data_IF_700168592389
#
_entry.id   IF_700168592389
#
_cell.length_a   1.000
_cell.length_b   1.000
_cell.length_c   1.000
_cell.angle_alpha   90.00
_cell.angle_beta   90.00
_cell.angle_gamma   90.00
#
_symmetry.space_group_name_H-M   'P 1'
#
loop_
_entity.id
_entity.type
_entity.pdbx_description
1 polymer ?
#
# COMPACT_ATOMS: atom_id res chain seq x y z
N UNK A 1 15.26 -1.74 -13.60
CA UNK A 1 13.91 -1.57 -13.29
C UNK A 1 13.02 -3.09 -12.93
N UNK A 2 13.51 -4.26 -13.91
CA UNK A 2 13.01 -5.00 -13.57
C UNK A 2 12.96 -6.20 -12.30
N UNK A 3 14.59 -5.98 -11.72
CA UNK A 3 14.68 -6.46 -10.10
C UNK A 3 14.22 -5.60 -9.59
N UNK A 4 14.36 -4.53 -9.38
CA UNK A 4 13.67 -3.64 -8.44
C UNK A 4 12.29 -3.99 -8.56
N UNK A 5 11.48 -4.17 -9.46
CA UNK A 5 9.78 -4.14 -9.48
C UNK A 5 10.00 -5.94 -8.52
N UNK A 6 10.59 -6.57 -8.89
CA UNK A 6 10.66 -8.19 -8.28
C UNK A 6 10.88 -7.78 -6.55
N UNK A 7 11.89 -6.90 -6.32
CA UNK A 7 11.73 -6.65 -5.00
C UNK A 7 11.03 -5.84 -4.26
N UNK A 8 9.88 -5.04 -5.22
CA UNK A 8 8.80 -4.52 -4.98
C UNK A 8 7.91 -5.50 -4.09
N UNK A 9 7.59 -6.88 -5.17
CA UNK A 9 6.75 -7.40 -4.77
C UNK A 9 6.92 -8.34 -3.57
N UNK A 10 8.48 -8.92 -3.95
CA UNK A 10 9.00 -9.39 -1.94
C UNK A 10 8.53 -8.40 -1.50
N UNK A 11 8.53 -7.30 -0.85
CA UNK A 11 8.72 -6.54 0.04
C UNK A 11 7.17 -6.69 0.26
N UNK A 12 6.37 -6.47 -0.70
CA UNK A 12 4.79 -6.12 -0.52
C UNK A 12 3.91 -7.53 -0.14
N UNK A 13 4.64 -8.54 -0.35
CA UNK A 13 4.28 -9.79 0.02
C UNK A 13 4.76 -10.29 1.64
N UNK A 14 5.73 -9.91 1.70
CA UNK A 14 6.38 -9.71 3.31
C UNK A 14 5.83 -8.94 4.47
N UNK A 15 5.47 -7.58 4.09
CA UNK A 15 4.63 -6.75 4.23
C UNK A 15 3.48 -7.80 4.85
N UNK A 16 2.47 -7.43 3.28
CA UNK A 16 0.89 -8.45 3.57
C UNK A 16 0.94 -9.24 4.82
N UNK A 17 1.99 -10.63 4.73
CA UNK A 17 1.93 -11.91 5.52
C UNK A 17 2.06 -11.29 7.19
N UNK A 18 2.61 -10.03 7.54
CA UNK A 18 2.88 -9.47 8.33
C UNK A 18 1.79 -8.76 9.42
N UNK A 19 1.27 -7.90 8.26
CA UNK A 19 -0.14 -7.35 8.48
C UNK A 19 -1.21 -8.52 8.76
N UNK A 20 -1.74 -9.69 8.32
CA UNK A 20 -2.78 -10.53 8.53
C UNK A 20 -2.44 -11.17 9.39
N UNK A 21 -1.13 -11.40 10.28
CA UNK A 21 -0.74 -11.70 11.34
C UNK A 21 -1.27 -10.88 12.46
N UNK A 22 -1.06 -9.12 12.45
CA UNK A 22 -1.08 -8.34 13.12
C UNK A 22 -3.16 -8.32 13.11
N UNK A 23 -3.23 -8.35 12.06
CA UNK A 23 -4.93 -7.44 11.74
C UNK A 23 -5.70 -8.88 11.93
N UNK A 24 -5.38 -10.30 10.93
CA UNK A 24 -6.34 -10.76 11.18
C UNK A 24 -7.55 -11.26 10.27
N UNK A 25 -8.92 -11.20 10.44
CA UNK A 25 -9.45 -11.36 9.66
C UNK A 25 -10.24 -10.05 9.39
N UNK A 26 -10.06 -9.30 11.05
CA UNK A 26 -10.98 -7.51 10.42
C UNK A 26 -10.53 -6.71 9.65
N UNK A 27 -9.33 -6.78 9.72
CA UNK A 27 -8.32 -5.67 9.20
C UNK A 27 -8.60 -4.40 9.28
N UNK A 28 -7.68 -3.76 8.87
CA UNK A 28 -7.65 -2.18 8.68
C UNK A 28 -7.45 -1.83 10.18
N UNK A 29 -6.34 -2.64 11.04
CA UNK A 29 -6.24 -2.13 12.05
C UNK A 29 -7.11 -2.36 13.22
N UNK A 30 -8.74 -3.02 13.12
CA UNK A 30 -10.23 -2.72 13.60
C UNK A 30 -9.53 -2.91 14.84
N UNK A 31 -8.74 -3.78 15.52
CA UNK A 31 -8.60 -4.79 17.51
C UNK A 31 -7.58 -3.92 17.23
N UNK A 32 -7.08 -3.20 16.94
CA UNK A 32 -5.63 -2.48 17.26
C UNK A 32 -5.47 -1.14 18.21
N UNK A 33 -4.66 -0.81 19.22
CA UNK A 33 -4.91 -0.14 19.96
C UNK A 33 -4.22 1.12 19.78
N UNK A 34 -5.14 1.77 18.13
CA UNK A 34 -4.87 2.95 17.67
C UNK A 34 -5.79 3.99 17.63
N UNK A 35 -5.07 5.36 17.63
CA UNK A 35 -5.74 6.41 17.35
C UNK A 35 -6.35 5.87 15.91
N UNK A 36 -7.65 6.96 15.71
CA UNK A 36 -8.16 6.89 14.28
C UNK A 36 -8.93 8.21 14.37
N UNK A 37 -8.81 8.82 12.20
CA UNK A 37 -9.14 9.36 12.16
C UNK A 37 -9.97 9.55 11.09
N UNK A 38 -11.69 9.84 11.18
CA UNK A 38 -12.85 9.19 10.51
C UNK A 38 -13.68 10.67 10.20
N UNK A 39 -14.05 10.36 8.84
CA UNK A 39 -15.03 11.65 7.71
C UNK A 39 -14.04 13.30 7.43
N UNK A 40 -12.74 13.09 7.65
CA UNK A 40 -11.49 13.81 7.32
C UNK A 40 -11.43 13.98 6.11
N UNK A 41 -11.48 15.01 4.80
CA UNK A 41 -11.14 15.54 3.61
C UNK A 41 -10.11 14.60 3.27
N UNK A 42 -9.29 13.86 4.01
CA UNK A 42 -7.79 13.03 3.43
C UNK A 42 -8.70 11.71 3.77
N UNK A 43 -9.76 10.89 4.21
CA UNK A 43 -9.89 10.21 4.07
C UNK A 43 -11.25 9.66 2.64
N UNK A 44 -11.42 10.99 2.88
CA UNK A 44 -12.40 11.23 1.09
C UNK A 44 -10.84 10.48 -0.05
N UNK A 45 -10.55 11.49 -0.31
CA UNK A 45 -9.32 11.20 -0.97
C UNK A 45 -8.34 10.08 -1.51
N UNK A 46 -8.25 9.49 -0.32
CA UNK A 46 -7.98 8.33 0.09
C UNK A 46 -9.09 7.20 -0.18
N UNK A 47 -10.77 7.55 -0.22
CA UNK A 47 -11.07 6.51 -0.69
C UNK A 47 -11.12 5.36 0.74
N UNK A 48 -11.00 6.11 1.62
CA UNK A 48 -11.00 5.13 2.92
C UNK A 48 -12.23 5.67 3.75
N UNK A 49 -12.91 4.94 4.81
CA UNK A 49 -13.92 5.03 5.75
C UNK A 49 -12.85 5.85 7.02
N UNK A 50 -11.77 5.46 7.40
CA UNK A 50 -10.92 5.95 8.11
C UNK A 50 -9.22 5.67 8.31
N UNK A 51 -9.04 6.65 8.56
CA UNK A 51 -7.36 6.70 8.91
C UNK A 51 -6.84 6.42 10.25
N UNK A 52 -6.28 5.43 10.02
CA UNK A 52 -5.65 5.02 11.58
C UNK A 52 -4.23 5.42 11.81
N UNK A 53 -3.81 5.69 12.87
CA UNK A 53 -2.26 5.18 13.89
C UNK A 53 -1.33 4.55 13.24
N UNK A 54 -2.06 3.13 13.05
CA UNK A 54 -1.05 2.08 12.85
C UNK A 54 -0.69 2.49 11.07
N UNK A 55 -1.35 2.69 10.78
CA UNK A 55 -0.88 3.24 8.85
C UNK A 55 -0.54 3.93 8.67
N UNK A 56 -0.65 5.21 9.26
CA UNK A 56 0.47 6.45 9.38
C UNK A 56 1.73 5.93 10.22
N UNK A 57 2.26 5.08 10.80
CA UNK A 57 3.19 4.79 11.65
C UNK A 57 4.04 3.99 10.24
N UNK A 58 2.78 2.71 10.12
CA UNK A 58 3.93 1.92 9.04
C UNK A 58 3.89 2.43 7.57
N UNK A 59 3.07 3.37 7.33
CA UNK A 59 3.54 3.88 5.98
C UNK A 59 4.99 5.09 6.24
N UNK A 60 5.15 5.83 7.22
CA UNK A 60 6.21 6.68 7.59
C UNK A 60 7.38 5.18 7.66
N UNK A 61 7.26 4.25 8.33
CA UNK A 61 8.14 3.25 8.28
C UNK A 61 8.45 2.59 7.11
N UNK A 62 7.83 2.12 6.26
CA UNK A 62 8.41 2.22 4.69
C UNK A 62 8.84 3.31 3.61
N UNK A 63 8.24 4.61 4.29
CA UNK A 63 8.96 5.78 3.30
C UNK A 63 10.56 5.93 3.91
N UNK A 64 11.15 5.72 5.00
CA UNK A 64 12.25 5.97 5.93
C UNK A 64 12.95 4.45 5.03
N UNK A 65 12.52 3.59 4.87
CA UNK A 65 13.03 1.86 4.40
C UNK A 65 13.59 2.27 2.72
N UNK A 66 12.55 2.88 2.43
CA UNK A 66 12.80 3.09 0.95
C UNK A 66 13.80 4.08 0.65
N UNK A 67 14.27 5.68 1.62
CA UNK A 67 15.14 6.08 1.71
C UNK A 67 16.34 6.00 2.21
N UNK A 68 15.98 4.71 2.86
CA UNK A 68 17.70 4.72 3.75
C UNK A 68 19.03 4.52 2.72
N UNK A 69 18.81 3.64 1.43
CA UNK A 69 19.57 3.53 0.50
C UNK A 69 20.50 5.26 -0.39
N UNK A 70 18.96 5.90 -0.23
CA UNK A 70 19.57 7.71 -0.46
C UNK A 70 20.12 8.19 0.14
N UNK A 71 19.97 7.69 1.29
CA UNK A 71 20.61 8.94 3.03
C UNK A 71 22.28 8.02 3.31
N UNK A 72 22.03 6.94 2.87
CA UNK A 72 23.36 6.00 3.30
C UNK A 72 24.42 6.16 1.95
N UNK A 73 23.76 6.54 0.67
CA UNK A 73 25.00 7.06 -0.13
C UNK A 73 24.84 8.38 -0.06
N UNK A 74 24.17 9.26 0.67
CA UNK A 74 24.17 10.84 0.28
C UNK A 74 23.62 11.18 -1.04
N UNK A 75 23.22 10.25 -1.91
CA UNK A 75 22.36 10.87 -3.75
C UNK A 75 20.97 11.36 -3.52
N UNK A 76 20.85 12.30 -3.40
CA UNK A 76 19.78 13.08 -3.82
C UNK A 76 19.80 12.92 -4.93
N UNK A 77 18.12 12.73 -5.50
CA UNK A 77 17.86 13.65 -7.36
C UNK A 77 16.23 13.19 -7.18
N UNK A 78 15.67 14.08 -8.35
CA UNK A 78 14.18 13.40 -8.39
C UNK A 78 13.86 12.41 -9.15
N UNK A 79 14.83 11.77 -9.29
CA UNK A 79 14.77 10.78 -10.31
C UNK A 79 14.62 9.56 -9.33
N UNK A 80 15.57 10.23 -8.12
CA UNK A 80 15.22 8.67 -6.89
C UNK A 80 14.18 9.04 -6.07
N UNK A 81 13.56 9.87 -6.03
CA UNK A 81 12.56 10.44 -5.29
C UNK A 81 11.26 10.17 -6.03
N UNK A 82 11.04 9.99 -7.17
CA UNK A 82 10.27 9.62 -8.13
C UNK A 82 10.32 7.95 -8.23
N UNK A 83 11.77 7.22 -7.91
CA UNK A 83 11.87 6.01 -7.85
C UNK A 83 11.27 5.35 -6.51
N UNK A 84 11.20 6.01 -5.35
CA UNK A 84 11.07 5.92 -4.25
C UNK A 84 9.23 6.38 -3.94
N UNK A 85 8.41 7.12 -4.25
CA UNK A 85 7.40 7.12 -4.01
C UNK A 85 6.62 6.26 -4.78
N UNK A 86 6.99 6.03 -6.48
CA UNK A 86 6.49 4.89 -7.89
C UNK A 86 6.68 3.63 -6.80
N UNK A 87 7.96 3.57 -6.49
CA UNK A 87 7.93 1.99 -5.88
C UNK A 87 7.31 2.07 -4.29
N UNK A 88 6.76 2.63 -3.91
CA UNK A 88 6.15 2.47 -2.29
C UNK A 88 4.19 2.70 -3.21
N UNK A 89 3.94 3.28 -3.70
CA UNK A 89 2.41 3.32 -4.20
C UNK A 89 2.37 1.88 -4.89
N UNK A 90 3.13 1.54 -5.67
CA UNK A 90 3.36 0.07 -6.09
C UNK A 90 2.87 -1.34 -5.27
N UNK A 91 4.05 -1.09 -4.49
CA UNK A 91 4.03 -2.02 -3.32
C UNK A 91 3.11 -1.62 -2.51
N UNK A 92 2.35 -0.63 -2.31
CA UNK A 92 1.23 -0.58 -1.47
C UNK A 92 -0.15 -1.52 -2.01
N UNK A 93 -0.18 -1.40 -3.47
CA UNK A 93 -1.29 -1.97 -3.59
C UNK A 93 -1.39 -3.10 -4.00
N UNK A 94 0.28 -3.53 -4.55
CA UNK A 94 0.40 -5.27 -4.63
C UNK A 94 0.05 -5.90 -3.07
N UNK A 95 0.83 -5.10 -1.90
CA UNK A 95 0.78 -5.41 -0.67
C UNK A 95 -1.22 -6.03 -0.13
N UNK A 96 -1.86 -4.65 -0.32
CA UNK A 96 -3.20 -4.55 0.20
C UNK A 96 -3.82 -5.82 -0.77
N UNK A 97 -3.67 -6.28 -2.10
CA UNK A 97 -4.33 -7.59 -2.97
C UNK A 97 -3.45 -8.22 -2.67
N UNK A 98 -2.58 -8.69 -2.19
CA UNK A 98 -1.70 -10.11 -1.84
C UNK A 98 -1.95 -10.40 0.02
N UNK A 99 -2.58 -9.30 0.77
CA UNK A 99 -3.32 -9.54 1.64
C UNK A 99 -4.30 -10.61 1.46
N UNK A 100 -5.28 -10.00 0.95
CA UNK A 100 -6.20 -10.65 0.68
C UNK A 100 -6.33 -12.33 0.05
N UNK A 101 -5.08 -12.38 -0.75
CA UNK A 101 -4.91 -13.58 -1.39
C UNK A 101 -4.06 -14.04 -0.52
N UNK A 102 -3.42 -14.01 0.76
CA UNK A 102 -2.91 -15.02 1.62
C UNK A 102 -3.37 -15.30 2.93
N UNK A 103 -4.48 -14.00 2.94
CA UNK A 103 -5.22 -14.26 4.82
C UNK A 103 -6.09 -15.53 4.24
N UNK A 104 -5.76 -16.81 4.98
CA UNK A 104 -6.65 -17.92 5.31
C UNK A 104 -8.10 -17.27 5.73
N UNK A 105 -8.32 -16.44 6.37
CA UNK A 105 -9.82 -16.11 7.08
C UNK A 105 -10.23 -15.62 5.94
N UNK A 106 -9.88 -14.86 4.71
CA UNK A 106 -10.36 -14.66 3.53
C UNK A 106 -10.54 -15.14 2.53
N UNK A 107 -12.19 -15.01 1.68
CA UNK A 107 -11.75 -15.99 0.42
C UNK A 107 -11.99 -14.61 -0.97
N UNK A 108 -11.15 -15.29 -1.93
CA UNK A 108 -11.05 -14.14 -2.76
C UNK A 108 -12.20 -13.98 -3.91
N UNK A 109 -13.00 -14.66 -3.28
CA UNK A 109 -14.68 -14.47 -3.95
C UNK A 109 -15.20 -13.31 -3.05
N UNK A 110 -14.78 -13.06 -2.29
CA UNK A 110 -15.18 -12.03 -1.01
C UNK A 110 -14.88 -10.48 -1.60
N UNK A 111 -13.57 -10.74 -1.95
CA UNK A 111 -12.82 -9.16 -2.69
C UNK A 111 -13.68 -8.94 -4.00
N UNK A 112 -13.78 -9.71 -4.62
CA UNK A 112 -14.21 -9.75 -6.08
C UNK A 112 -15.49 -9.53 -5.85
N UNK A 113 -16.73 -9.85 -4.42
CA UNK A 113 -17.93 -9.44 -4.64
C UNK A 113 -17.99 -8.04 -3.83
N UNK A 114 -17.30 -7.40 -3.23
CA UNK A 114 -16.96 -5.84 -3.30
C UNK A 114 -17.69 -6.30 -1.25
N UNK A 115 -17.23 -7.19 -0.95
CA UNK A 115 -17.95 -7.36 0.60
C UNK A 115 -16.52 -6.55 1.69
N UNK A 116 -15.64 -6.11 1.23
CA UNK A 116 -14.41 -5.33 1.58
C UNK A 116 -15.15 -3.96 2.70
N UNK A 117 -14.83 -3.93 3.82
CA UNK A 117 -16.04 -2.64 4.34
C UNK A 117 -14.86 -1.30 4.32
N UNK A 118 -13.58 -1.44 4.17
CA UNK A 118 -13.21 -0.20 4.12
C UNK A 118 -12.67 0.55 2.78
N UNK A 119 -13.26 -0.48 1.62
CA UNK A 119 -12.60 -0.10 0.33
C UNK A 119 -14.09 0.36 0.33
N UNK A 120 -14.45 1.79 -0.01
CA UNK A 120 -15.63 2.76 -0.12
C UNK A 120 -15.78 2.62 -1.91
N UNK A 121 -15.15 2.80 -2.62
CA UNK A 121 -14.97 2.59 -4.06
C UNK A 121 -14.47 1.94 -4.91
N UNK A 122 -15.12 0.81 -5.59
CA UNK A 122 -14.69 0.13 -6.69
C UNK A 122 -15.15 0.60 -8.56
N UNK A 123 -14.18 0.44 -9.05
CA UNK A 123 -13.81 0.14 -10.80
C UNK A 123 -13.92 -0.99 -10.80
N UNK A 124 -14.33 -1.53 -11.98
CA UNK A 124 -14.80 -2.86 -11.82
C UNK A 124 -14.35 -3.92 -10.62
N UNK A 125 -13.17 -4.80 -11.28
CA UNK A 125 -13.44 -5.81 -9.87
C UNK A 125 -12.19 -4.92 -8.77
N UNK A 126 -11.31 -4.21 -8.60
CA UNK A 126 -10.63 -3.43 -8.61
C UNK A 126 -10.95 -1.98 -7.13
N UNK A 127 -10.25 -2.15 -6.12
CA UNK A 127 -10.63 -0.54 -5.43
C UNK A 127 -9.98 0.69 -6.50
N UNK A 128 -10.78 1.49 -6.54
CA UNK A 128 -10.58 2.47 -7.25
C UNK A 128 -9.38 3.15 -7.32
N UNK A 129 -8.82 3.12 -5.82
CA UNK A 129 -7.25 3.73 -5.87
C UNK A 129 -6.23 2.34 -5.98
N UNK A 130 -6.23 1.34 -6.42
CA UNK A 130 -5.24 0.53 -6.88
C UNK A 130 -4.91 0.47 -8.60
N UNK A 131 -6.05 1.53 -9.30
CA UNK A 131 -5.85 2.27 -10.39
C UNK A 131 -4.91 3.34 -10.59
N UNK A 132 -5.16 4.54 -9.72
CA UNK A 132 -4.49 5.43 -9.72
C UNK A 132 -3.18 5.28 -8.83
N UNK A 133 -3.16 4.17 -7.56
CA UNK A 133 -1.79 3.88 -7.32
C UNK A 133 -0.84 3.24 -8.34
N UNK A 134 -1.78 2.40 -9.41
CA UNK A 134 -0.69 1.74 -10.33
C UNK A 134 -0.29 2.33 -11.48
N UNK A 135 -1.34 3.30 -11.65
CA UNK A 135 -0.68 4.22 -12.95
C UNK A 135 -0.01 5.27 -12.63
N UNK A 136 0.31 5.84 -11.43
CA UNK A 136 0.71 6.74 -11.64
C UNK A 136 2.09 6.10 -10.83
N UNK A 137 2.12 5.56 -9.61
CA UNK A 137 3.50 4.61 -9.47
C UNK A 137 4.14 4.19 -10.48
N UNK A 138 3.58 3.64 -11.62
CA UNK A 138 4.56 3.03 -12.87
C UNK A 138 4.85 4.16 -13.36
N UNK A 139 4.11 5.08 -13.70
CA UNK A 139 4.70 6.51 -14.69
C UNK A 139 5.70 6.95 -13.81
N UNK A 140 5.72 7.54 -11.92
CA UNK A 140 6.64 7.64 -11.70
C UNK A 140 8.40 6.65 -11.74
N UNK A 141 7.93 6.10 -11.58
CA UNK A 141 8.99 4.24 -11.84
C UNK A 141 9.34 4.57 -13.41
N UNK A 142 9.03 4.43 -13.94
CA UNK A 142 9.42 4.92 -15.59
C UNK A 142 10.26 6.26 -15.95
N UNK A 143 9.51 6.82 -15.04
CA UNK A 143 10.36 8.47 -15.56
C UNK A 143 11.73 8.46 -14.85
N UNK A 144 11.71 7.64 -14.06
CA UNK A 144 12.84 7.57 -12.80
C UNK A 144 14.03 6.71 -13.56
N UNK A 145 14.03 5.94 -14.30
CA UNK A 145 14.73 5.18 -15.54
C UNK A 145 15.13 5.42 -16.74
N UNK A 146 14.80 6.92 -16.80
CA UNK A 146 14.73 7.83 -18.23
C UNK A 146 15.88 8.49 -17.85
#
# INVERSE_FOLDING_TARGET
MSIFLGFIVLVAALLALLEIQIEGREGWAKNLPTWRLRGTWLNRLLGRQEFTGYHLHLNLLMLALFHLPVVVLGEWSWALEARVLGGMMVMSVIEDFLWFVFNPRWKLREFFAHQVPWHQLWVGPFPGFYYTGLIIGWWLIYWSYR
#
